data_IF_468531079569
#
_entry.id   IF_468531079569
#
_cell.length_a   1.000
_cell.length_b   1.000
_cell.length_c   1.000
_cell.angle_alpha   90.00
_cell.angle_beta   90.00
_cell.angle_gamma   90.00
#
_symmetry.space_group_name_H-M   'P 1'
#
loop_
_entity.id
_entity.type
_entity.pdbx_description
1 polymer ?
#
# COMPACT_ATOMS: atom_id res chain seq x y z
N UNK A 1 16.76 -13.90 0.65
CA UNK A 1 16.29 -14.18 2.03
C UNK A 1 15.02 -13.97 2.35
N UNK A 2 14.06 -14.96 2.88
CA UNK A 2 12.49 -15.09 3.01
C UNK A 2 12.54 -14.24 4.67
N UNK A 3 11.83 -13.42 4.38
CA UNK A 3 11.69 -12.55 5.73
C UNK A 3 9.89 -12.87 6.08
N UNK A 4 10.20 -13.24 7.31
CA UNK A 4 8.88 -14.03 8.23
C UNK A 4 7.71 -12.65 8.38
N UNK A 5 8.57 -11.71 8.97
CA UNK A 5 7.64 -10.87 8.83
C UNK A 5 8.46 -9.48 8.89
N UNK A 6 7.89 -8.26 7.93
CA UNK A 6 8.20 -7.30 7.84
C UNK A 6 7.49 -6.46 8.28
N UNK A 7 8.19 -5.03 9.02
CA UNK A 7 7.02 -3.76 9.83
C UNK A 7 8.21 -2.74 9.01
N UNK A 8 7.57 -1.55 8.37
CA UNK A 8 8.51 -0.12 7.72
C UNK A 8 7.53 0.70 8.13
N UNK A 9 8.10 2.18 8.81
CA UNK A 9 7.58 3.08 9.39
C UNK A 9 8.45 3.92 8.71
N UNK A 10 7.45 5.18 8.18
CA UNK A 10 8.34 6.50 7.61
C UNK A 10 7.48 7.35 8.35
N UNK A 11 7.87 8.47 9.41
CA UNK A 11 7.29 9.20 10.12
C UNK A 11 7.87 10.71 9.45
N UNK A 12 8.81 10.48 8.98
CA UNK A 12 9.68 11.61 8.27
C UNK A 12 9.32 12.22 6.83
N UNK A 13 10.21 13.08 6.31
CA UNK A 13 10.76 13.12 5.01
C UNK A 13 11.53 12.11 4.45
N UNK A 14 11.87 11.35 4.84
CA UNK A 14 12.87 9.95 4.18
C UNK A 14 12.36 8.92 3.51
N UNK A 15 12.54 8.56 2.18
CA UNK A 15 12.27 7.60 1.09
C UNK A 15 12.33 6.21 1.83
N UNK A 16 11.79 5.48 1.43
CA UNK A 16 12.27 4.12 1.96
C UNK A 16 11.81 3.39 0.55
N UNK A 17 13.08 2.42 0.18
CA UNK A 17 12.79 1.53 -1.20
C UNK A 17 13.38 0.42 -0.74
N UNK A 18 12.54 -1.00 -1.32
CA UNK A 18 12.80 -1.61 -1.31
C UNK A 18 12.89 -2.54 -2.61
N UNK A 19 13.58 -3.49 -3.27
CA UNK A 19 14.07 -3.30 -4.68
C UNK A 19 13.66 -4.82 -4.68
N UNK A 20 13.83 -6.07 -3.88
CA UNK A 20 13.46 -7.41 -3.47
C UNK A 20 13.18 -7.97 -2.67
N UNK A 21 11.74 -7.77 -1.66
CA UNK A 21 11.10 -8.44 -0.70
C UNK A 21 10.72 -9.70 -1.37
N UNK A 22 11.06 -10.59 -0.39
CA UNK A 22 9.70 -12.10 -0.34
C UNK A 22 9.86 -12.13 0.90
N UNK A 23 8.60 -11.89 1.47
CA UNK A 23 7.71 -11.97 2.86
C UNK A 23 6.73 -12.71 2.70
N UNK A 24 6.53 -13.16 4.37
CA UNK A 24 4.97 -13.78 4.60
C UNK A 24 3.83 -12.78 4.45
N UNK A 25 4.35 -11.79 5.89
CA UNK A 25 3.61 -10.58 6.42
C UNK A 25 4.14 -9.02 6.00
N UNK A 26 3.50 -8.62 5.57
CA UNK A 26 4.39 -7.16 5.17
C UNK A 26 3.22 -5.85 6.00
N UNK A 27 3.64 -4.69 6.80
CA UNK A 27 3.51 -3.88 7.11
C UNK A 27 4.19 -2.39 6.69
N UNK A 28 3.44 -1.27 5.86
CA UNK A 28 4.20 -0.59 5.44
C UNK A 28 3.27 0.50 5.63
N UNK A 29 3.53 1.55 6.52
CA UNK A 29 2.90 2.95 7.54
C UNK A 29 3.72 4.44 6.93
N UNK A 30 2.95 5.02 6.70
CA UNK A 30 3.57 6.27 5.91
C UNK A 30 2.63 7.60 6.87
N UNK A 31 3.26 8.10 8.23
CA UNK A 31 2.69 9.28 8.73
C UNK A 31 3.51 10.74 8.29
N UNK A 32 4.58 10.51 7.56
CA UNK A 32 5.39 11.84 7.49
C UNK A 32 4.84 11.97 6.30
N UNK A 33 5.76 13.00 5.08
CA UNK A 33 5.91 13.10 3.84
C UNK A 33 6.59 12.62 2.83
N UNK A 34 7.55 11.32 3.43
CA UNK A 34 8.23 10.69 2.84
C UNK A 34 7.68 9.31 1.94
N UNK A 35 8.14 8.87 1.18
CA UNK A 35 7.65 7.68 0.36
C UNK A 35 8.48 6.42 1.05
N UNK A 36 7.12 5.44 0.64
CA UNK A 36 7.72 4.18 0.47
C UNK A 36 7.60 3.29 -1.15
N UNK A 37 8.88 2.58 -1.34
CA UNK A 37 8.82 2.22 -2.62
C UNK A 37 8.81 1.01 -2.50
N UNK A 38 8.24 -0.34 -2.98
CA UNK A 38 7.84 -1.71 -2.53
C UNK A 38 8.01 -2.96 -4.37
N UNK A 39 9.06 -3.49 -4.17
CA UNK A 39 8.93 -4.14 -5.33
C UNK A 39 9.20 -5.69 -4.64
N UNK A 40 8.75 -6.79 -5.56
CA UNK A 40 8.81 -8.12 -4.74
C UNK A 40 7.75 -9.33 -5.20
N UNK A 41 7.75 -9.81 -4.05
CA UNK A 41 6.41 -10.88 -3.50
C UNK A 41 5.99 -10.77 -2.28
N UNK A 42 4.99 -10.85 -1.91
CA UNK A 42 4.29 -11.21 -0.20
C UNK A 42 2.96 -11.83 -0.24
N UNK A 43 2.82 -12.26 0.39
CA UNK A 43 1.70 -13.43 0.81
C UNK A 43 0.41 -12.65 1.28
N UNK A 44 0.42 -11.65 2.55
CA UNK A 44 -0.06 -11.09 3.25
C UNK A 44 0.62 -9.37 3.09
N UNK A 45 -0.12 -7.74 3.14
CA UNK A 45 0.52 -6.44 3.10
C UNK A 45 -0.78 -6.03 3.92
N UNK A 46 -0.34 -5.20 4.61
CA UNK A 46 -1.26 -3.86 5.53
C UNK A 46 -0.52 -2.88 4.69
N UNK A 47 -1.36 -1.59 4.48
CA UNK A 47 -0.70 -0.51 3.90
C UNK A 47 -1.67 0.91 5.16
N UNK A 48 -0.83 1.72 5.07
CA UNK A 48 -1.38 2.69 5.70
C UNK A 48 -0.96 4.11 5.61
N UNK A 49 -1.43 5.03 4.53
CA UNK A 49 -1.14 6.16 4.94
C UNK A 49 -1.87 7.29 5.32
N UNK A 50 -1.34 7.82 6.24
CA UNK A 50 -2.08 8.99 7.42
C UNK A 50 -1.64 10.08 6.62
N UNK A 51 -0.24 10.51 6.16
CA UNK A 51 0.05 11.46 5.99
C UNK A 51 0.24 12.08 4.75
N UNK A 52 1.35 12.88 3.76
CA UNK A 52 1.39 13.25 2.64
C UNK A 52 2.19 12.37 1.59
N UNK A 53 2.38 11.59 2.39
CA UNK A 53 3.86 10.83 1.56
C UNK A 53 3.18 9.67 0.77
N UNK A 54 3.63 9.15 -0.33
CA UNK A 54 3.06 7.94 -1.48
C UNK A 54 3.53 7.01 -0.71
N UNK A 55 2.84 5.35 -1.23
CA UNK A 55 2.66 4.15 -1.22
C UNK A 55 3.43 3.59 -2.28
N UNK A 56 4.23 3.22 -3.14
CA UNK A 56 4.49 2.94 -4.32
C UNK A 56 4.76 1.41 -4.96
N UNK A 57 3.73 0.76 -4.48
CA UNK A 57 3.91 -0.96 -4.75
C UNK A 57 3.21 -1.48 -5.66
N UNK A 58 3.31 -1.35 -7.11
CA UNK A 58 2.38 -1.78 -8.46
C UNK A 58 3.47 -3.02 -8.33
N UNK A 59 4.91 -2.70 -8.59
CA UNK A 59 5.80 -3.87 -8.40
C UNK A 59 5.74 -4.92 -7.54
N UNK A 60 5.25 -5.14 -6.40
CA UNK A 60 4.54 -5.70 -5.42
C UNK A 60 3.69 -6.79 -5.30
N UNK A 61 3.93 -8.14 -5.81
CA UNK A 61 2.89 -9.13 -6.31
C UNK A 61 2.29 -9.25 -4.71
N UNK A 62 1.16 -9.08 -4.11
CA UNK A 62 0.68 -9.94 -2.90
C UNK A 62 -0.64 -10.42 -3.44
N UNK A 63 -0.51 -11.46 -2.27
CA UNK A 63 -1.91 -12.48 -2.55
C UNK A 63 -2.97 -11.37 -2.05
N UNK A 64 -3.17 -11.55 -0.47
CA UNK A 64 -4.33 -10.54 0.14
C UNK A 64 -3.48 -9.32 0.89
N UNK A 65 -4.41 -8.06 0.16
CA UNK A 65 -3.87 -7.19 0.59
C UNK A 65 -4.53 -5.92 1.26
N UNK A 66 -4.52 -4.87 2.16
CA UNK A 66 -5.54 -4.03 3.07
C UNK A 66 -4.69 -2.89 2.67
N UNK A 67 -5.07 -1.83 2.24
CA UNK A 67 -4.42 -1.14 2.17
C UNK A 67 -6.10 0.57 2.66
N UNK A 68 -5.34 1.63 3.26
CA UNK A 68 -5.75 2.24 3.97
C UNK A 68 -5.84 3.44 3.74
N UNK A 69 -6.32 4.96 3.49
CA UNK A 69 -5.69 6.52 3.31
C UNK A 69 -6.80 6.88 4.29
N UNK A 70 -6.06 7.63 4.82
CA UNK A 70 -7.08 8.72 5.75
C UNK A 70 -5.88 9.73 5.96
N UNK A 71 -4.53 10.12 4.96
CA UNK A 71 -3.79 11.71 4.99
C UNK A 71 -4.24 12.16 3.40
N UNK A 72 -3.53 12.61 3.15
CA UNK A 72 -3.67 12.97 1.76
C UNK A 72 -2.76 12.55 0.35
N UNK A 73 -1.76 12.02 1.25
CA UNK A 73 -0.89 10.79 0.28
C UNK A 73 -1.48 9.89 -0.27
N UNK A 74 -0.85 9.08 -2.17
CA UNK A 74 -1.46 8.42 -2.75
C UNK A 74 -1.10 7.25 -2.45
N UNK A 75 -1.73 5.61 -2.62
CA UNK A 75 -1.44 4.33 -2.68
C UNK A 75 -1.89 3.25 -4.03
N UNK A 76 -0.51 2.83 -4.61
CA UNK A 76 -0.60 2.51 -6.02
C UNK A 76 -0.72 1.39 -5.09
N UNK A 77 -0.98 -0.01 -5.84
CA UNK A 77 -0.98 -1.32 -4.87
C UNK A 77 -1.68 -2.25 -6.35
N UNK A 78 -0.71 -3.42 -5.80
CA UNK A 78 -1.02 -4.28 -6.34
C UNK A 78 -1.46 -6.24 -5.75
N UNK A 79 -2.58 -6.47 -6.35
CA UNK A 79 -2.98 -8.10 -5.46
C UNK A 79 -3.56 -9.24 -6.27
N UNK A 80 -2.88 -10.02 -6.07
CA UNK A 80 -3.52 -11.31 -7.03
C UNK A 80 -4.95 -12.15 -6.61
N UNK A 81 -5.79 -12.08 -5.50
CA UNK A 81 -6.59 -13.05 -4.74
C UNK A 81 -7.59 -12.02 -3.79
N UNK A 82 -7.27 -11.37 -3.11
CA UNK A 82 -8.22 -10.49 -2.44
C UNK A 82 -7.42 -8.51 -2.02
N UNK A 83 -8.37 -7.78 -1.91
CA UNK A 83 -7.95 -7.00 -2.02
C UNK A 83 -9.29 -5.68 -1.28
N UNK A 84 -8.99 -5.37 0.13
CA UNK A 84 -9.68 -4.64 0.82
C UNK A 84 -9.21 -3.00 0.76
N UNK A 85 -9.64 -1.93 -0.13
CA UNK A 85 -9.12 -0.69 -0.02
C UNK A 85 -9.97 0.56 0.94
N UNK A 86 -9.43 1.21 1.53
CA UNK A 86 -10.12 2.36 2.37
C UNK A 86 -9.93 3.41 2.47
N UNK A 87 -10.62 4.65 2.00
CA UNK A 87 -10.11 5.72 1.49
C UNK A 87 -11.41 6.76 2.38
N UNK A 88 -10.43 7.28 3.52
CA UNK A 88 -11.20 8.16 4.44
C UNK A 88 -10.95 9.79 4.37
N UNK A 89 -9.58 10.20 3.75
CA UNK A 89 -8.91 11.14 3.58
C UNK A 89 -9.06 11.49 2.37
N UNK A 90 -8.30 12.49 1.88
CA UNK A 90 -8.42 13.49 0.62
C UNK A 90 -7.20 12.55 -0.73
N UNK A 91 -6.59 11.66 -0.18
CA UNK A 91 -5.76 11.01 -0.98
C UNK A 91 -5.81 9.99 -2.02
N UNK A 92 -5.83 9.30 -2.81
CA UNK A 92 -6.06 8.50 -4.07
C UNK A 92 -5.47 6.82 -3.33
N UNK A 93 -6.37 5.93 -3.80
CA UNK A 93 -6.16 4.63 -4.16
C UNK A 93 -6.20 4.36 -5.40
N UNK A 94 -4.62 3.74 -6.01
CA UNK A 94 -5.17 2.84 -7.04
C UNK A 94 -4.39 1.89 -7.33
N UNK A 95 -5.28 0.72 -8.01
CA UNK A 95 -4.89 -0.92 -7.70
C UNK A 95 -4.81 -1.44 -8.69
N UNK A 96 -4.08 -2.30 -8.98
CA UNK A 96 -3.80 -3.41 -10.25
C UNK A 96 -4.05 -4.98 -9.37
N UNK A 97 -4.71 -5.75 -11.02
CA UNK A 97 -4.54 -7.42 -10.09
C UNK A 97 -5.88 -7.80 -10.32
N UNK A 98 -5.90 -8.90 -10.86
CA UNK A 98 -7.37 -10.12 -10.79
C UNK A 98 -8.02 -10.17 -9.39
N UNK A 99 -7.62 -9.73 -7.89
CA UNK A 99 -7.99 -9.51 -7.06
C UNK A 99 -9.10 -9.30 -7.20
N UNK A 100 -10.33 -9.76 -6.01
CA UNK A 100 -11.63 -9.51 -5.83
C UNK A 100 -11.26 -7.82 -4.69
N UNK A 101 -12.23 -6.68 -5.29
CA UNK A 101 -11.99 -5.87 -4.35
C UNK A 101 -12.78 -5.54 -3.84
N UNK A 102 -12.93 -5.28 -2.69
CA UNK A 102 -13.85 -4.30 -1.40
C UNK A 102 -12.97 -3.13 -1.77
N UNK A 103 -13.93 -2.19 -1.97
CA UNK A 103 -13.92 -0.96 -1.51
C UNK A 103 -14.90 -0.06 -0.78
N UNK A 104 -14.14 0.84 0.36
CA UNK A 104 -14.74 1.54 0.95
C UNK A 104 -14.36 3.26 0.51
N UNK A 105 -15.09 4.04 0.57
CA UNK A 105 -14.92 5.00 0.44
C UNK A 105 -15.72 6.58 1.33
N UNK A 106 -15.24 6.83 2.42
CA UNK A 106 -15.87 7.93 3.03
C UNK A 106 -15.23 9.53 3.44
N UNK A 107 -14.63 10.13 2.58
CA UNK A 107 -13.52 11.09 2.71
C UNK A 107 -13.71 11.61 1.33
N UNK A 108 -12.82 12.78 0.53
CA UNK A 108 -12.77 13.45 -0.85
C UNK A 108 -11.57 12.87 -1.96
N UNK A 109 -11.16 11.64 -1.59
CA UNK A 109 -10.39 11.03 -3.07
C UNK A 109 -10.92 9.57 -3.42
N UNK A 110 -10.19 9.11 -3.98
CA UNK A 110 -11.06 8.39 -4.98
C UNK A 110 -10.25 7.00 -4.72
N UNK A 111 -10.91 5.18 -5.35
CA UNK A 111 -10.38 4.41 -5.28
C UNK A 111 -10.55 3.79 -7.14
N UNK A 112 -9.49 4.07 -7.65
CA UNK A 112 -9.51 3.96 -9.09
C UNK A 112 -8.49 2.32 -9.37
N UNK A 113 -9.39 1.72 -10.23
CA UNK A 113 -8.02 0.52 -11.12
C UNK A 113 -7.79 0.98 -11.93
N UNK A 114 -6.40 0.52 -11.95
CA UNK A 114 -5.36 0.96 -13.21
C UNK A 114 -5.54 -0.57 -14.23
N UNK A 115 -5.85 -0.06 -15.69
CA UNK A 115 -5.82 -1.01 -16.70
C UNK A 115 -4.20 -0.95 -17.35
#
# INVERSE_FOLDING_TARGET
>A
MKLRLGEFSVSGSGDLVFEDLDCKNLTSKVSGSGDITLKGKADEARYSVSGSGDIKAYDLSVNDLSCSVSGSGDARVYAKDNMNLSVSGSGDIRYKGPANVNKSKSGSGSIQGAN
#
